data_IF_991430313815
#
_entry.id   IF_991430313815
#
_cell.length_a   1.000
_cell.length_b   1.000
_cell.length_c   1.000
_cell.angle_alpha   90.00
_cell.angle_beta   90.00
_cell.angle_gamma   90.00
#
_symmetry.space_group_name_H-M   'P 1'
#
loop_
_entity.id
_entity.type
_entity.pdbx_description
1 polymer ?
#
# COMPACT_ATOMS: atom_id res chain seq x y z
N UNK A 1 -4.37 20.14 -10.04
CA UNK A 1 -4.99 18.69 -10.92
C UNK A 1 -3.69 17.97 -9.75
N UNK A 2 -3.87 16.81 -9.62
CA UNK A 2 -2.98 15.72 -8.26
C UNK A 2 -2.32 14.91 -9.52
N UNK A 3 -1.43 15.15 -9.03
CA UNK A 3 -0.06 13.83 -9.91
C UNK A 3 0.62 13.25 -8.77
N UNK A 4 1.15 11.72 -8.93
CA UNK A 4 1.71 11.31 -8.10
C UNK A 4 2.55 10.07 -9.21
N UNK A 5 3.59 9.80 -8.69
CA UNK A 5 4.32 8.24 -9.10
C UNK A 5 4.43 7.15 -8.04
N UNK A 6 3.96 5.84 -8.87
CA UNK A 6 3.91 4.95 -7.98
C UNK A 6 5.48 4.92 -7.45
N UNK A 7 5.92 4.37 -6.65
CA UNK A 7 7.27 4.29 -6.21
C UNK A 7 7.59 2.69 -6.40
N UNK A 8 6.95 1.95 -6.93
CA UNK A 8 7.70 0.49 -7.80
C UNK A 8 8.05 1.34 -9.10
N UNK A 9 7.65 2.34 -9.49
CA UNK A 9 8.22 3.00 -10.80
C UNK A 9 10.42 2.93 -10.46
N UNK A 10 10.32 2.84 -9.58
CA UNK A 10 12.00 2.65 -9.32
C UNK A 10 12.70 1.64 -8.26
N UNK A 11 11.66 0.32 -8.39
CA UNK A 11 11.63 -0.46 -7.45
C UNK A 11 13.38 -1.21 -7.69
N UNK A 12 13.87 -1.38 -9.07
CA UNK A 12 14.99 -1.70 -9.61
C UNK A 12 16.02 -0.49 -8.66
N UNK A 13 16.03 1.09 -8.74
CA UNK A 13 17.14 1.65 -8.40
C UNK A 13 16.69 1.67 -6.33
N UNK A 14 16.02 1.30 -5.73
CA UNK A 14 15.63 1.02 -4.58
C UNK A 14 16.06 -0.82 -4.56
N UNK A 15 15.79 -1.36 -4.82
CA UNK A 15 16.75 -3.21 -4.68
C UNK A 15 18.42 -2.61 -5.24
N UNK A 16 18.96 -1.61 -5.86
CA UNK A 16 20.48 -1.42 -5.72
C UNK A 16 20.43 -0.50 -4.60
N UNK A 17 19.79 0.20 -3.16
CA UNK A 17 20.46 0.39 -2.63
C UNK A 17 20.47 2.04 -2.83
N UNK A 18 20.11 2.13 -3.89
CA UNK A 18 20.27 4.05 -4.87
C UNK A 18 19.36 5.02 -4.09
N UNK A 19 18.25 4.48 -3.68
CA UNK A 19 17.15 5.08 -3.28
C UNK A 19 16.49 4.58 -2.06
N UNK A 20 15.71 5.24 -0.98
CA UNK A 20 14.96 5.15 0.01
C UNK A 20 13.40 5.11 -0.18
N UNK A 21 13.16 5.37 1.01
CA UNK A 21 11.43 5.77 0.94
C UNK A 21 11.78 7.52 1.42
N UNK A 22 12.54 8.17 2.11
CA UNK A 22 12.86 9.28 2.27
C UNK A 22 13.66 10.31 0.83
N UNK A 23 14.50 9.32 0.17
CA UNK A 23 14.98 10.16 -0.35
C UNK A 23 14.05 10.06 -1.74
N UNK A 24 13.29 8.93 -1.89
CA UNK A 24 12.24 8.94 -2.85
C UNK A 24 10.96 10.01 -2.85
N UNK A 25 10.82 10.58 -1.74
CA UNK A 25 9.90 11.42 -1.24
C UNK A 25 10.74 12.78 -1.44
N UNK A 26 11.77 13.23 -1.06
CA UNK A 26 12.39 14.18 -1.69
C UNK A 26 12.44 14.39 -3.33
N UNK A 27 12.69 13.17 -4.06
CA UNK A 27 13.24 13.12 -5.73
C UNK A 27 11.50 13.60 -5.75
N UNK A 28 10.39 13.11 -5.50
CA UNK A 28 9.09 13.50 -5.51
C UNK A 28 8.59 15.16 -5.69
N UNK A 29 9.39 15.35 -4.37
CA UNK A 29 9.55 17.15 -4.58
C UNK A 29 9.78 17.94 -5.56
N UNK A 30 11.22 17.22 -5.83
CA UNK A 30 11.99 17.77 -6.49
C UNK A 30 11.37 17.80 -8.10
N UNK A 31 10.70 16.95 -8.56
CA UNK A 31 9.87 16.37 -9.67
C UNK A 31 8.74 16.99 -10.21
N UNK A 32 8.27 17.76 -9.22
CA UNK A 32 6.95 18.74 -8.80
C UNK A 32 6.02 17.90 -8.67
N UNK A 33 6.00 16.78 -8.30
CA UNK A 33 4.77 15.54 -7.63
C UNK A 33 3.97 16.64 -6.81
N UNK A 34 2.89 15.99 -6.32
CA UNK A 34 1.78 16.52 -5.67
C UNK A 34 1.69 15.59 -4.51
N UNK A 35 2.04 14.53 -4.38
CA UNK A 35 1.22 13.02 -4.14
C UNK A 35 2.50 12.29 -3.75
N UNK A 36 2.55 11.57 -3.04
CA UNK A 36 3.15 10.10 -2.56
C UNK A 36 2.23 9.06 -3.46
N UNK A 37 2.61 8.19 -3.65
CA UNK A 37 2.38 6.81 -3.64
C UNK A 37 3.47 5.55 -3.72
N UNK A 38 3.82 5.13 -2.11
CA UNK A 38 4.53 4.30 -1.87
C UNK A 38 4.08 3.08 -2.26
N UNK A 39 4.67 2.15 -2.85
CA UNK A 39 4.62 0.52 -3.09
C UNK A 39 5.11 0.01 -1.53
N UNK A 40 4.47 -0.84 -1.01
CA UNK A 40 4.69 -1.18 0.35
C UNK A 40 6.12 -2.03 0.70
N UNK A 41 6.63 -2.53 -0.23
CA UNK A 41 7.91 -3.20 -0.45
C UNK A 41 9.05 -2.00 0.30
N UNK A 42 8.64 -1.05 -0.37
CA UNK A 42 9.64 0.49 0.08
C UNK A 42 9.19 1.04 1.27
N UNK A 43 8.36 0.21 1.66
CA UNK A 43 8.00 0.58 3.84
C UNK A 43 7.59 -0.46 4.47
N UNK A 44 8.85 -1.52 4.31
CA UNK A 44 8.35 -2.85 4.90
C UNK A 44 9.25 -2.44 6.38
N UNK A 45 9.73 -2.25 6.44
CA UNK A 45 10.20 -1.96 7.99
C UNK A 45 8.81 -1.47 8.71
N UNK A 46 7.97 -0.59 7.93
CA UNK A 46 6.80 -0.54 8.62
C UNK A 46 5.53 -1.65 8.96
N UNK A 47 6.04 -2.55 8.71
CA UNK A 47 5.02 -3.44 9.00
C UNK A 47 4.86 -3.90 10.57
N UNK A 48 6.06 -3.94 10.76
CA UNK A 48 6.72 -4.22 12.45
C UNK A 48 7.01 -2.87 13.39
N UNK A 49 7.37 -2.00 12.71
CA UNK A 49 7.84 -0.83 12.92
C UNK A 49 7.01 0.34 12.82
N UNK A 50 6.01 0.71 13.53
CA UNK A 50 5.01 1.83 14.04
C UNK A 50 5.99 3.33 13.78
N UNK A 51 7.08 3.44 14.77
CA UNK A 51 8.01 4.61 14.47
C UNK A 51 8.48 4.45 12.98
N UNK A 52 9.17 3.68 12.36
CA UNK A 52 9.58 3.97 11.10
C UNK A 52 8.23 5.11 9.85
N UNK A 53 7.04 4.33 10.41
CA UNK A 53 6.20 4.70 9.86
C UNK A 53 5.46 6.36 9.78
N UNK A 54 5.98 6.94 11.16
CA UNK A 54 5.72 8.16 12.28
C UNK A 54 6.74 8.90 11.28
N UNK A 55 8.00 8.32 11.15
CA UNK A 55 9.15 9.15 10.57
C UNK A 55 8.94 9.33 8.61
N UNK A 56 8.21 8.41 8.11
CA UNK A 56 7.93 8.40 7.10
C UNK A 56 7.16 9.49 6.44
N UNK A 57 6.32 9.67 7.58
CA UNK A 57 4.85 10.59 7.18
C UNK A 57 5.31 11.63 7.99
N UNK A 58 6.40 12.31 8.78
CA UNK A 58 6.68 12.99 9.21
C UNK A 58 7.60 13.89 7.63
N UNK A 59 8.37 13.15 7.31
CA UNK A 59 9.25 13.20 5.87
C UNK A 59 8.18 13.79 4.76
N UNK A 60 7.00 13.01 4.63
CA UNK A 60 5.52 13.44 3.84
C UNK A 60 5.42 14.92 3.82
N UNK A 61 5.02 15.04 5.11
CA UNK A 61 4.36 16.81 5.83
C UNK A 61 5.82 17.38 5.57
N UNK A 62 6.98 17.20 5.78
CA UNK A 62 7.76 18.39 5.45
C UNK A 62 8.16 19.05 4.43
N UNK A 63 7.84 17.76 3.49
CA UNK A 63 8.02 17.79 1.81
C UNK A 63 6.59 18.54 1.71
N UNK A 64 5.72 18.91 2.25
CA UNK A 64 4.42 19.29 1.82
C UNK A 64 3.59 18.27 0.89
N UNK A 65 4.36 16.88 0.90
CA UNK A 65 3.42 15.57 -0.18
C UNK A 65 2.58 15.00 0.62
N UNK A 66 0.97 14.76 0.50
CA UNK A 66 0.55 13.99 1.17
C UNK A 66 0.42 12.62 0.59
N UNK A 67 0.04 11.83 1.38
CA UNK A 67 0.28 10.34 0.69
C UNK A 67 -1.05 10.12 0.16
N UNK A 68 -1.08 9.59 -1.11
CA UNK A 68 -2.55 9.99 -2.18
C UNK A 68 -2.77 8.21 -1.38
N UNK A 69 -1.99 6.86 -2.77
CA UNK A 69 -2.34 6.00 -2.68
C UNK A 69 -0.96 4.62 -2.36
N UNK A 70 -1.26 3.85 -0.87
CA UNK A 70 -0.75 3.07 -0.67
C UNK A 70 -0.90 1.59 -1.78
N UNK A 71 0.18 1.45 -2.59
CA UNK A 71 -0.12 -0.18 -3.27
C UNK A 71 0.99 -1.37 -2.84
N UNK A 72 -0.06 -2.43 -2.20
CA UNK A 72 0.26 -3.62 -1.74
C UNK A 72 -0.15 -4.95 -2.40
N UNK A 73 1.00 -5.03 -2.41
CA UNK A 73 0.77 -6.31 -2.74
C UNK A 73 1.22 -7.50 -2.06
N UNK A 74 1.08 -9.27 -1.89
CA UNK A 74 0.58 -10.02 -0.92
C UNK A 74 -0.08 -9.96 0.08
N UNK A 75 -0.92 -9.40 0.16
CA UNK A 75 -2.73 -9.42 0.87
C UNK A 75 -3.66 -9.57 -0.23
N UNK A 76 -3.25 -9.86 -1.81
CA UNK A 76 -4.35 -10.02 -2.37
C UNK A 76 -5.42 -11.01 -2.14
N UNK A 77 -6.82 -11.08 -2.31
CA UNK A 77 -8.00 -11.23 -1.37
C UNK A 77 -7.99 -12.92 -1.98
N UNK A 78 -8.27 -13.41 -2.90
CA UNK A 78 -8.47 -14.33 -3.70
C UNK A 78 -6.95 -15.68 -3.42
N UNK A 79 -7.25 -16.65 -2.42
CA UNK A 79 -6.17 -17.95 -2.59
C UNK A 79 -6.71 -19.00 -2.49
N UNK A 80 -6.38 -20.44 -2.92
CA UNK A 80 -7.03 -21.65 -3.16
C UNK A 80 -7.54 -22.10 -1.80
N UNK A 81 -6.26 -21.28 -0.76
CA UNK A 81 -6.81 -22.11 0.39
C UNK A 81 -7.73 -20.73 1.49
N UNK A 82 -8.49 -21.65 2.12
CA UNK A 82 -9.03 -20.51 3.71
C UNK A 82 -7.54 -19.84 4.56
N UNK A 83 -6.78 -20.73 4.65
CA UNK A 83 -5.71 -20.58 5.67
C UNK A 83 -5.24 -19.18 4.79
N UNK A 84 -4.66 -19.46 3.57
CA UNK A 84 -3.80 -18.49 3.17
C UNK A 84 -4.51 -16.99 2.72
N UNK A 85 -5.96 -17.40 2.80
CA UNK A 85 -7.26 -16.00 2.46
C UNK A 85 -6.87 -15.43 3.88
N UNK A 86 -7.04 -16.07 4.71
CA UNK A 86 -6.68 -15.82 6.41
C UNK A 86 -5.96 -14.70 6.35
N UNK A 87 -4.59 -15.05 5.88
CA UNK A 87 -3.43 -15.09 6.16
C UNK A 87 -3.33 -13.36 5.63
N UNK A 88 -3.66 -13.59 4.36
CA UNK A 88 -3.71 -12.32 3.59
C UNK A 88 -4.49 -10.98 4.04
N UNK A 89 -5.58 -11.64 4.10
CA UNK A 89 -6.34 -10.39 4.54
C UNK A 89 -5.63 -10.02 6.27
N UNK A 90 -5.26 -10.80 6.90
CA UNK A 90 -4.74 -9.97 8.39
C UNK A 90 -3.36 -8.79 7.73
N UNK A 91 -2.16 -9.62 6.41
CA UNK A 91 -1.77 -8.43 6.11
C UNK A 91 -3.01 -7.36 5.73
N UNK A 92 -3.66 -7.34 4.79
CA UNK A 92 -4.53 -5.93 4.44
C UNK A 92 -5.31 -5.57 5.61
N UNK A 93 -5.05 -5.87 6.81
CA UNK A 93 -5.71 -5.25 8.04
C UNK A 93 -4.70 -4.26 8.33
N UNK A 94 -3.53 -5.00 8.17
CA UNK A 94 -1.94 -4.02 8.94
C UNK A 94 -1.62 -2.76 8.13
N UNK A 95 -1.76 -3.29 6.33
CA UNK A 95 -1.43 -2.52 5.53
C UNK A 95 -2.53 -0.74 5.63
N UNK A 96 -3.48 -1.87 5.62
CA UNK A 96 -4.57 -0.19 6.20
C UNK A 96 -4.44 0.69 7.22
N UNK A 97 -4.21 -0.29 8.85
CA UNK A 97 -3.90 0.85 9.76
C UNK A 97 -2.10 1.39 9.32
N UNK A 98 -1.49 1.05 8.76
CA UNK A 98 -0.21 1.91 8.17
C UNK A 98 -0.60 3.21 7.08
N UNK A 99 -1.72 3.05 6.16
CA UNK A 99 -2.05 3.88 5.68
C UNK A 99 -2.72 4.59 6.21
N UNK A 100 -3.48 4.81 6.78
CA UNK A 100 -4.45 5.45 7.80
C UNK A 100 -2.95 6.43 8.58
N UNK A 101 -2.37 5.80 9.68
CA UNK A 101 -1.34 6.28 10.40
C UNK A 101 -0.38 7.54 9.29
N UNK A 102 -0.57 6.94 7.82
CA UNK A 102 0.19 7.51 6.44
C UNK A 102 -0.47 9.00 6.65
N UNK A 103 -1.84 8.71 6.81
CA UNK A 103 -2.92 9.21 6.37
C UNK A 103 -3.20 9.47 4.57
N UNK A 104 -3.07 8.37 4.46
CA UNK A 104 -3.58 7.92 2.80
C UNK A 104 -4.78 8.00 2.28
N UNK A 105 -5.64 8.40 1.47
CA UNK A 105 -6.37 8.25 0.99
C UNK A 105 -6.98 7.40 0.13
N UNK A 106 -5.97 5.96 0.01
CA UNK A 106 -6.56 5.45 -0.99
C UNK A 106 -5.38 4.01 -0.59
N UNK A 107 -5.88 2.45 -0.79
CA UNK A 107 -5.01 1.70 -0.81
C UNK A 107 -5.28 0.68 -1.90
N UNK A 108 -4.29 0.23 -2.64
CA UNK A 108 -4.68 -0.89 -3.89
C UNK A 108 -4.26 -1.95 -3.05
N UNK A 109 -5.45 -2.98 -3.44
CA UNK A 109 -5.19 -4.47 -2.92
C UNK A 109 -5.46 -5.55 -3.93
N UNK A 110 -5.00 -6.33 -4.73
CA UNK A 110 -4.99 -7.07 -5.92
C UNK A 110 -6.14 -8.04 -5.66
N UNK A 111 -6.86 -8.75 -6.55
CA UNK A 111 -7.96 -9.81 -6.53
C UNK A 111 -7.50 -11.13 -6.16
N UNK A 112 -6.18 -10.98 -6.93
CA UNK A 112 -5.56 -12.62 -6.66
C UNK A 112 -6.16 -13.29 -8.07
N UNK A 113 -5.96 -14.59 -8.49
CA UNK A 113 -7.19 -15.44 -9.12
C UNK A 113 -5.97 -15.44 -10.11
N UNK A 114 -5.05 -16.33 -10.80
CA UNK A 114 -4.14 -16.14 -11.41
C UNK A 114 -4.28 -17.80 -11.97
N UNK A 115 -5.07 -18.07 -12.83
CA UNK A 115 -5.51 -18.96 -13.70
C UNK A 115 -7.20 -19.11 -13.46
N UNK A 116 -7.50 -18.57 -12.77
CA UNK A 116 -9.15 -19.22 -12.41
C UNK A 116 -9.87 -18.13 -12.80
N UNK A 117 -10.55 -18.94 -13.47
CA UNK A 117 -11.98 -17.86 -14.03
C UNK A 117 -12.82 -16.92 -12.97
N UNK A 118 -13.49 -15.58 -13.37
CA UNK A 118 -13.92 -14.92 -12.89
C UNK A 118 -15.62 -15.42 -11.73
N UNK A 119 -16.01 -16.71 -12.48
CA UNK A 119 -17.05 -16.98 -11.96
C UNK A 119 -16.55 -18.24 -10.76
N UNK A 120 -15.44 -18.68 -10.95
CA UNK A 120 -14.90 -19.60 -9.54
C UNK A 120 -14.29 -19.20 -8.28
N UNK A 121 -13.73 -17.08 -8.53
CA UNK A 121 -13.39 -16.87 -7.66
C UNK A 121 -14.16 -15.96 -7.35
N UNK A 122 -15.39 -15.19 -7.95
CA UNK A 122 -16.58 -14.22 -7.53
C UNK A 122 -16.61 -13.99 -6.25
N UNK A 123 -17.14 -15.25 -5.36
CA UNK A 123 -18.44 -15.14 -3.95
C UNK A 123 -16.79 -14.95 -3.03
N UNK A 124 -15.42 -15.06 -3.19
CA UNK A 124 -14.84 -15.32 -2.51
C UNK A 124 -13.71 -13.96 -2.63
N UNK A 125 -13.87 -13.33 -3.88
CA UNK A 125 -13.32 -11.62 -3.69
C UNK A 125 -14.45 -10.78 -3.47
N UNK A 126 -15.63 -10.84 -3.79
CA UNK A 126 -16.56 -9.89 -3.31
C UNK A 126 -16.15 -10.05 -1.51
N UNK A 127 -16.56 -11.08 -1.49
CA UNK A 127 -16.87 -11.08 0.31
C UNK A 127 -15.37 -10.69 1.21
N UNK A 128 -14.28 -10.71 0.37
CA UNK A 128 -13.13 -10.37 0.63
C UNK A 128 -13.26 -8.94 0.75
N UNK A 129 -13.05 -8.60 -0.40
CA UNK A 129 -12.97 -7.03 -0.70
C UNK A 129 -14.84 -6.25 0.62
N UNK A 130 -15.50 -6.49 0.69
CA UNK A 130 -16.58 -6.45 2.16
C UNK A 130 -16.03 -6.21 3.17
N UNK A 131 -15.22 -7.43 3.55
CA UNK A 131 -14.82 -7.10 4.82
C UNK A 131 -13.46 -6.47 4.96
N UNK A 132 -12.68 -6.05 4.16
CA UNK A 132 -11.15 -5.59 4.23
C UNK A 132 -11.97 -3.35 4.05
N UNK A 133 -13.17 -3.44 3.41
CA UNK A 133 -13.84 -1.58 2.87
C UNK A 133 -14.31 -1.72 4.25
N UNK A 134 -15.34 -3.04 4.97
CA UNK A 134 -15.97 -2.59 6.59
C UNK A 134 -14.67 -2.23 7.46
N UNK A 135 -13.52 -3.10 7.17
CA UNK A 135 -12.27 -2.79 8.21
C UNK A 135 -11.99 -1.73 8.15
N UNK A 136 -11.36 -1.15 6.67
CA UNK A 136 -10.98 0.15 6.61
C UNK A 136 -11.56 1.42 6.58
N UNK A 137 -13.19 1.67 6.09
CA UNK A 137 -13.99 2.53 6.59
C UNK A 137 -14.22 3.54 8.14
N UNK A 138 -13.57 3.06 8.67
CA UNK A 138 -13.48 3.92 10.21
C UNK A 138 -12.40 4.57 9.90
N UNK A 139 -11.52 4.27 9.13
CA UNK A 139 -10.05 4.90 8.79
C UNK A 139 -10.52 6.32 8.00
N UNK A 140 -11.31 6.98 7.41
CA UNK A 140 -11.95 8.07 6.56
C UNK A 140 -11.85 7.37 4.77
#
# INVERSE_FOLDING_TARGET
MDYSVCSYSFHRTFAAGKMDIFSYIDWCKQAGFTKLDPWMRHLEDGFADDAFIARVRAAGDAAGLPFGCIAVDGAHIYEKTAVSRAANRQKAYRWLDIAAALGATQVRIDAGGRGESWEEIADIVIEGYNDIIAYGRPHG
#
